data_IF_864832489060
#
_entry.id   IF_864832489060
#
_cell.length_a   1.000
_cell.length_b   1.000
_cell.length_c   1.000
_cell.angle_alpha   90.00
_cell.angle_beta   90.00
_cell.angle_gamma   90.00
#
_symmetry.space_group_name_H-M   'P 1'
#
loop_
_entity.id
_entity.type
_entity.pdbx_description
1 polymer ?
#
# COMPACT_ATOMS: atom_id res chain seq x y z
N UNK A 1 -21.85 -20.44 11.92
CA UNK A 1 -20.95 -19.91 11.22
C UNK A 1 -20.27 -18.60 10.42
N UNK A 2 -19.77 -18.04 10.33
CA UNK A 2 -19.67 -16.46 10.36
C UNK A 2 -19.36 -17.33 8.62
N UNK A 3 -19.71 -16.31 7.32
CA UNK A 3 -19.45 -16.34 6.49
C UNK A 3 -18.47 -15.49 6.11
N UNK A 4 -17.59 -15.90 6.17
CA UNK A 4 -15.67 -15.38 5.79
C UNK A 4 -15.40 -15.28 4.64
N UNK A 5 -16.60 -14.88 3.62
CA UNK A 5 -16.39 -14.05 2.35
C UNK A 5 -15.45 -12.90 2.53
N UNK A 6 -14.37 -12.22 2.14
CA UNK A 6 -14.23 -11.17 1.84
C UNK A 6 -15.12 -10.34 1.00
N UNK A 7 -15.75 -9.13 1.31
CA UNK A 7 -16.52 -8.63 0.63
C UNK A 7 -15.71 -7.73 -0.38
N UNK A 8 -15.24 -8.32 -1.70
CA UNK A 8 -14.53 -7.57 -2.30
C UNK A 8 -15.33 -6.27 -3.25
N UNK A 9 -16.64 -6.80 -3.30
CA UNK A 9 -17.29 -5.34 -4.03
C UNK A 9 -16.54 -4.10 -4.14
N UNK A 10 -16.87 -4.03 -5.37
CA UNK A 10 -15.83 -2.83 -5.89
C UNK A 10 -14.86 -2.35 -5.84
N UNK A 11 -13.83 -3.40 -5.58
CA UNK A 11 -12.22 -3.83 -5.94
C UNK A 11 -11.81 -4.29 -6.99
N UNK A 12 -10.98 -3.82 -7.81
CA UNK A 12 -10.47 -4.32 -8.89
C UNK A 12 -9.16 -5.62 -8.51
N UNK A 13 -9.37 -6.96 -9.02
CA UNK A 13 -8.08 -7.90 -8.46
C UNK A 13 -6.67 -7.08 -9.32
N UNK A 14 -5.62 -7.54 -8.90
CA UNK A 14 -4.57 -7.45 -8.90
C UNK A 14 -4.29 -5.53 -8.57
N UNK A 15 -5.19 -5.16 -7.93
CA UNK A 15 -4.60 -3.33 -7.79
C UNK A 15 -4.39 -3.33 -6.45
N UNK A 16 -4.49 -2.36 -6.00
CA UNK A 16 -3.81 -1.88 -4.89
C UNK A 16 -4.65 -3.04 -3.74
N UNK A 17 -5.82 -3.35 -3.50
CA UNK A 17 -6.34 -4.20 -2.40
C UNK A 17 -6.81 -5.32 -2.63
N UNK A 18 -6.85 -5.94 -4.12
CA UNK A 18 -6.30 -7.34 -4.00
C UNK A 18 -5.74 -7.86 -4.82
N UNK A 19 -4.92 -8.90 -4.88
CA UNK A 19 -4.05 -9.49 -5.56
C UNK A 19 -4.59 -10.11 -6.32
N UNK A 20 -3.66 -10.68 -7.52
CA UNK A 20 -4.17 -10.81 -8.94
C UNK A 20 -5.33 -11.80 -9.09
N UNK A 21 -5.54 -12.82 -7.99
CA UNK A 21 -6.13 -14.07 -7.56
C UNK A 21 -7.69 -13.51 -6.69
N UNK A 22 -7.78 -12.47 -6.61
CA UNK A 22 -9.09 -11.64 -5.91
C UNK A 22 -8.85 -12.14 -4.32
N UNK A 23 -7.77 -12.61 -3.97
CA UNK A 23 -7.01 -12.58 -2.59
C UNK A 23 -7.57 -11.03 -2.00
N UNK A 24 -7.31 -10.26 -0.87
CA UNK A 24 -6.93 -9.12 -0.41
C UNK A 24 -5.15 -9.12 -0.29
N UNK A 25 -4.82 -8.07 -0.72
CA UNK A 25 -3.47 -8.11 -0.90
C UNK A 25 -2.79 -8.32 0.55
N UNK A 26 -1.38 -8.62 0.31
CA UNK A 26 -0.98 -8.81 1.79
C UNK A 26 -0.64 -7.49 2.48
N UNK A 27 -0.63 -7.67 3.69
CA UNK A 27 -0.33 -5.97 4.47
C UNK A 27 1.27 -6.09 4.69
N UNK A 28 1.81 -5.32 4.46
CA UNK A 28 3.08 -4.74 5.23
C UNK A 28 3.24 -3.75 5.96
N UNK A 29 3.99 -3.86 7.41
CA UNK A 29 4.02 -2.82 8.37
C UNK A 29 5.79 -2.57 9.01
N UNK A 30 5.65 -1.59 8.94
CA UNK A 30 7.13 -1.33 8.88
C UNK A 30 7.66 -0.25 10.23
N UNK A 31 8.57 -0.73 11.12
CA UNK A 31 8.40 0.64 12.49
C UNK A 31 9.64 1.33 11.97
N UNK A 32 9.81 2.84 12.18
CA UNK A 32 10.80 3.81 11.93
C UNK A 32 10.65 4.67 13.00
N UNK A 33 12.11 5.24 13.00
CA UNK A 33 12.33 6.41 13.99
C UNK A 33 11.13 7.78 13.39
N UNK A 34 10.82 8.34 14.53
CA UNK A 34 10.15 9.17 14.59
C UNK A 34 10.20 10.57 13.19
N UNK A 35 11.46 10.62 13.00
CA UNK A 35 11.79 11.51 12.37
C UNK A 35 11.56 11.44 11.19
N UNK A 36 12.19 10.52 10.48
CA UNK A 36 12.07 9.73 9.20
C UNK A 36 10.39 9.38 8.99
N UNK A 37 9.92 9.05 9.69
CA UNK A 37 8.01 9.29 9.46
C UNK A 37 7.66 10.54 8.96
N UNK A 38 8.29 11.65 9.90
CA UNK A 38 7.58 12.91 9.77
C UNK A 38 8.25 12.96 8.33
N UNK A 39 9.23 12.82 8.02
CA UNK A 39 9.81 13.61 6.67
C UNK A 39 9.08 12.54 5.37
N UNK A 40 8.86 11.39 5.48
CA UNK A 40 7.89 10.30 4.84
C UNK A 40 6.37 11.02 4.28
N UNK A 41 6.30 11.60 5.74
CA UNK A 41 4.18 12.11 5.42
C UNK A 41 4.48 13.67 4.94
N UNK A 42 5.66 14.42 5.42
CA UNK A 42 6.04 15.84 4.32
C UNK A 42 5.87 15.46 2.81
N UNK A 43 7.41 14.59 2.32
CA UNK A 43 7.21 13.93 1.20
C UNK A 43 5.93 13.64 0.00
N UNK A 44 5.36 12.83 0.89
CA UNK A 44 3.66 12.51 0.83
C UNK A 44 2.55 13.82 0.34
N UNK A 45 2.92 14.75 1.54
CA UNK A 45 2.13 15.91 1.45
C UNK A 45 2.52 16.56 -0.46
N UNK A 46 3.60 17.10 -0.44
CA UNK A 46 4.13 17.66 -1.36
C UNK A 46 3.55 17.00 -2.71
N UNK A 47 3.64 15.59 -2.59
CA UNK A 47 3.50 14.73 -3.64
C UNK A 47 1.89 14.87 -3.95
N UNK A 48 1.04 15.25 -3.14
CA UNK A 48 -0.19 15.41 -2.85
C UNK A 48 -0.67 14.13 -2.32
N UNK A 49 -0.31 13.32 -2.17
CA UNK A 49 -0.84 12.17 -1.76
C UNK A 49 -0.91 11.62 -0.29
N UNK A 50 -1.60 10.41 -0.10
CA UNK A 50 -1.78 10.26 1.66
C UNK A 50 -0.06 9.17 1.77
N UNK A 51 0.54 9.07 3.56
CA UNK A 51 1.68 8.66 3.17
C UNK A 51 1.81 6.81 2.72
N UNK A 52 0.72 6.35 3.08
CA UNK A 52 0.58 4.99 2.66
C UNK A 52 0.69 4.79 1.27
N UNK A 53 0.06 5.70 0.31
CA UNK A 53 0.31 5.14 -1.09
C UNK A 53 1.31 5.99 -1.72
N UNK A 54 1.80 6.64 -1.23
CA UNK A 54 3.40 7.43 -1.62
C UNK A 54 4.75 6.61 -1.40
N UNK A 55 4.67 6.16 -0.31
CA UNK A 55 5.15 4.59 0.78
C UNK A 55 4.84 3.35 -0.67
N UNK A 56 3.57 3.01 -0.69
CA UNK A 56 3.54 1.94 -1.90
C UNK A 56 4.02 2.54 -3.14
N UNK A 57 3.96 3.21 -3.37
CA UNK A 57 4.58 4.05 -4.78
C UNK A 57 6.47 3.90 -4.69
N UNK A 58 6.71 4.50 -3.88
CA UNK A 58 7.97 4.08 -3.77
C UNK A 58 8.67 2.42 -3.80
N UNK A 59 8.16 1.94 -3.51
CA UNK A 59 8.72 0.18 -2.90
C UNK A 59 8.06 -0.24 -4.56
N UNK A 60 7.07 0.19 -4.82
CA UNK A 60 6.68 -0.47 -6.40
C UNK A 60 8.24 0.19 -7.22
N UNK A 61 7.99 1.43 -7.18
CA UNK A 61 8.96 1.86 -8.67
C UNK A 61 10.25 1.43 -8.02
N UNK A 62 10.63 1.24 -6.71
CA UNK A 62 11.75 0.69 -6.37
C UNK A 62 12.09 -0.90 -6.96
N UNK A 63 11.03 -1.97 -6.63
CA UNK A 63 11.13 -2.84 -7.39
C UNK A 63 11.31 -3.41 -8.65
N UNK A 64 10.50 -2.24 -9.90
CA UNK A 64 10.73 -2.72 -10.78
C UNK A 64 12.04 -1.52 -11.67
N UNK A 65 12.26 -0.74 -11.06
CA UNK A 65 13.75 -0.44 -11.24
C UNK A 65 15.33 -1.17 -11.25
N UNK A 66 14.85 -2.62 -10.62
CA UNK A 66 15.81 -3.47 -10.58
C UNK A 66 15.50 -4.99 -10.87
N UNK A 67 14.67 -5.32 -12.24
CA UNK A 67 14.88 -5.89 -13.02
C UNK A 67 15.05 -5.27 -14.22
#
# INVERSE_FOLDING_TARGET
MANTAPNTRGLTPGGTSLSGDGTHSPRVTVSLPAAAKAELDEHAKEAGMGTAKYVRKILLDHLTSNE
#
